data_IF_952514006579
#
_entry.id   IF_952514006579
#
_cell.length_a   1.000
_cell.length_b   1.000
_cell.length_c   1.000
_cell.angle_alpha   90.00
_cell.angle_beta   90.00
_cell.angle_gamma   90.00
#
_symmetry.space_group_name_H-M   'P 1'
#
loop_
_entity.id
_entity.type
_entity.pdbx_description
1 polymer ?
#
# COMPACT_ATOMS: atom_id res chain seq x y z
N UNK A 1 9.24 -21.05 -1.94
CA UNK A 1 7.98 -20.39 -2.18
C UNK A 1 8.34 -19.40 -2.74
N UNK A 2 9.13 -18.82 -4.08
CA UNK A 2 9.27 -17.23 -4.95
C UNK A 2 8.40 -16.37 -4.40
N UNK A 3 9.21 -15.36 -4.86
CA UNK A 3 8.38 -14.02 -4.29
C UNK A 3 7.55 -13.20 -5.49
N UNK A 4 7.52 -13.91 -6.51
CA UNK A 4 6.42 -14.05 -7.57
C UNK A 4 4.67 -14.73 -7.22
N UNK A 5 5.31 -15.59 -6.41
CA UNK A 5 4.00 -16.20 -5.96
C UNK A 5 3.62 -16.19 -4.78
N UNK A 6 4.54 -15.27 -3.94
CA UNK A 6 4.32 -14.34 -2.71
C UNK A 6 3.20 -13.05 -2.83
N UNK A 7 3.42 -12.54 -4.13
CA UNK A 7 2.90 -11.27 -4.54
C UNK A 7 1.88 -11.65 -5.08
N UNK A 8 1.23 -12.48 -5.76
CA UNK A 8 0.33 -13.14 -6.10
C UNK A 8 -1.22 -13.51 -5.43
N UNK A 9 -0.31 -14.17 -4.70
CA UNK A 9 -1.52 -14.10 -2.52
C UNK A 9 -1.64 -13.27 -2.05
N UNK A 10 -0.65 -12.36 -2.20
CA UNK A 10 -0.73 -11.30 -1.09
C UNK A 10 -2.04 -10.69 -1.85
N UNK A 11 -1.96 -10.27 -3.27
CA UNK A 11 -2.90 -9.44 -3.86
C UNK A 11 -4.61 -9.99 -4.11
N UNK A 12 -4.15 -11.71 -4.62
CA UNK A 12 -5.39 -12.11 -4.17
C UNK A 12 -6.32 -11.79 -2.56
N UNK A 13 -5.50 -11.70 -1.48
CA UNK A 13 -5.62 -12.00 -0.01
C UNK A 13 -6.60 -10.62 0.03
N UNK A 14 -6.06 -9.74 -0.76
CA UNK A 14 -6.60 -8.39 -0.76
C UNK A 14 -8.32 -8.08 -1.30
N UNK A 15 -8.63 -8.98 -2.23
CA UNK A 15 -9.94 -8.80 -2.69
C UNK A 15 -10.28 -8.71 -2.12
N UNK A 16 -11.72 -7.82 -2.55
CA UNK A 16 -12.89 -7.60 -1.52
C UNK A 16 -12.47 -6.84 -0.96
N UNK A 17 -11.61 -6.30 -0.25
CA UNK A 17 -11.25 -5.58 1.11
C UNK A 17 -11.15 -4.31 0.58
N UNK A 18 -10.83 -3.07 1.24
CA UNK A 18 -10.77 -1.77 1.36
C UNK A 18 -9.29 -1.71 -0.01
N UNK A 19 -8.29 -2.30 0.50
CA UNK A 19 -7.33 -2.13 -0.32
C UNK A 19 -7.47 -2.78 -2.00
N UNK A 20 -8.38 -3.50 -2.25
CA UNK A 20 -8.47 -3.15 -3.45
C UNK A 20 -9.75 -2.36 -3.97
N UNK A 21 -10.18 -2.21 -3.03
CA UNK A 21 -11.16 -0.70 -3.46
C UNK A 21 -10.52 0.61 -3.86
N UNK A 22 -9.03 0.93 -3.45
CA UNK A 22 -8.50 1.70 -3.55
C UNK A 22 -7.66 2.04 -4.43
N UNK A 23 -7.64 0.33 -5.06
CA UNK A 23 -6.21 0.23 -5.81
C UNK A 23 -5.24 -0.08 -5.61
N UNK A 24 -4.88 -0.56 -4.21
CA UNK A 24 -3.95 -0.80 -4.14
C UNK A 24 -3.09 -1.98 -4.86
N UNK A 25 -1.93 -2.04 -5.32
CA UNK A 25 -1.35 -3.38 -5.64
C UNK A 25 -0.12 -3.20 -5.29
N UNK A 26 0.15 -4.54 -4.89
CA UNK A 26 1.54 -5.01 -4.31
C UNK A 26 2.66 -5.03 -5.53
N UNK A 27 3.78 -4.45 -5.71
CA UNK A 27 4.00 -4.27 -7.41
C UNK A 27 5.74 -5.45 -7.34
N UNK A 28 6.56 -5.36 -5.77
CA UNK A 28 7.37 -6.07 -5.41
C UNK A 28 7.47 -6.72 -4.27
N UNK A 29 8.30 -7.27 -4.12
CA UNK A 29 9.03 -7.67 -2.38
C UNK A 29 10.06 -8.44 -2.58
N UNK A 30 11.02 -8.26 -0.89
CA UNK A 30 11.74 -9.04 -1.38
C UNK A 30 12.06 -9.36 0.68
N UNK A 31 13.08 -9.62 1.04
CA UNK A 31 13.57 -9.81 2.40
C UNK A 31 13.53 -8.47 3.24
N UNK A 32 12.66 -8.06 3.94
CA UNK A 32 12.91 -6.98 4.45
C UNK A 32 11.97 -5.89 4.09
N UNK A 33 11.66 -6.05 2.61
CA UNK A 33 10.80 -4.64 2.07
C UNK A 33 9.89 -5.16 1.10
N UNK A 34 8.78 -4.44 0.92
CA UNK A 34 7.88 -4.58 0.32
C UNK A 34 7.35 -3.13 -0.60
N UNK A 35 6.79 -3.19 -1.66
CA UNK A 35 6.79 -1.85 -2.61
C UNK A 35 5.09 -2.06 -3.16
N UNK A 36 4.29 -1.36 -2.97
CA UNK A 36 3.19 -1.12 -3.53
C UNK A 36 3.08 0.09 -4.41
N UNK A 37 2.05 0.32 -4.94
CA UNK A 37 1.13 1.45 -6.20
C UNK A 37 -0.20 1.60 -5.63
N UNK A 38 -0.53 3.02 -5.46
CA UNK A 38 -2.28 3.12 -5.50
C UNK A 38 -2.50 4.50 -6.33
N UNK A 39 -3.41 4.13 -7.65
CA UNK A 39 -3.58 5.58 -8.66
C UNK A 39 -4.13 6.71 -7.98
N UNK A 40 -3.86 7.63 -8.43
CA UNK A 40 -4.17 8.68 -8.38
C UNK A 40 -5.62 9.19 -9.09
N UNK A 41 -6.79 8.41 -9.16
CA UNK A 41 -7.83 8.57 -9.67
C UNK A 41 -9.46 9.26 -8.93
N UNK A 42 -10.38 8.95 -9.58
CA UNK A 42 -11.53 9.68 -8.66
C UNK A 42 -11.56 8.59 -7.33
N UNK A 43 -11.15 7.56 -6.71
CA UNK A 43 -11.12 6.78 -5.71
C UNK A 43 -10.54 7.40 -4.18
N UNK A 44 -9.08 8.55 -4.96
CA UNK A 44 -7.87 8.49 -4.02
C UNK A 44 -7.84 9.92 -3.72
N UNK A 45 -9.12 10.73 -4.86
CA UNK A 45 -8.58 12.13 -4.83
C UNK A 45 -9.38 12.90 -3.90
N UNK A 46 -8.70 14.43 -3.93
CA UNK A 46 -9.79 14.99 -3.18
C UNK A 46 -10.41 15.79 -4.20
N UNK A 47 -11.29 16.76 -3.93
CA UNK A 47 -12.27 17.67 -4.53
C UNK A 47 -11.56 18.23 -5.81
N UNK A 48 -10.59 18.93 -4.95
CA UNK A 48 -9.09 19.58 -6.10
C UNK A 48 -8.70 18.85 -7.22
N UNK A 49 -8.36 17.41 -6.90
CA UNK A 49 -8.14 16.76 -8.15
C UNK A 49 -6.35 16.07 -7.45
N UNK A 50 -5.83 17.04 -6.25
CA UNK A 50 -5.09 16.11 -5.71
C UNK A 50 -5.47 15.03 -4.62
N UNK A 51 -4.00 14.40 -4.46
CA UNK A 51 -4.03 12.93 -3.91
C UNK A 51 -4.40 13.40 -2.39
N UNK A 52 -5.89 12.62 -2.36
CA UNK A 52 -6.63 12.83 -0.75
C UNK A 52 -5.60 12.29 0.39
N UNK A 53 -5.26 13.04 1.39
CA UNK A 53 -4.41 12.79 2.66
C UNK A 53 -4.62 11.59 3.39
N UNK A 54 -5.79 11.38 3.29
CA UNK A 54 -6.43 9.72 3.91
C UNK A 54 -6.26 8.72 3.47
N UNK A 55 -6.32 9.13 2.06
CA UNK A 55 -6.11 7.74 1.11
C UNK A 55 -4.47 7.14 1.25
N UNK A 56 -3.51 8.43 0.84
CA UNK A 56 -2.19 8.12 1.53
C UNK A 56 -1.76 7.57 2.64
N UNK A 57 -2.46 7.84 3.45
CA UNK A 57 -2.51 7.32 4.86
C UNK A 57 -3.19 5.56 4.86
N UNK A 58 -3.92 5.62 4.34
CA UNK A 58 -4.31 4.24 3.82
C UNK A 58 -3.45 3.41 3.05
N UNK A 59 -2.78 3.99 2.57
CA UNK A 59 -1.51 2.90 1.53
C UNK A 59 -0.83 2.98 2.52
N UNK A 60 0.02 4.09 3.42
CA UNK A 60 0.91 3.61 4.36
C UNK A 60 0.61 2.31 5.49
N UNK A 61 -0.73 2.55 5.73
CA UNK A 61 -1.42 1.70 6.49
C UNK A 61 -1.19 0.30 6.29
N UNK A 62 -1.29 0.20 4.95
CA UNK A 62 -1.36 -1.18 4.50
C UNK A 62 -0.34 -1.59 4.46
N UNK A 63 0.72 -0.98 3.97
CA UNK A 63 2.20 -1.31 3.74
C UNK A 63 2.73 -1.63 4.62
N UNK A 64 2.30 -0.70 5.73
CA UNK A 64 3.58 -1.13 7.30
C UNK A 64 2.42 -2.04 7.98
N UNK A 65 1.19 -2.82 7.63
CA UNK A 65 0.88 -3.69 8.18
C UNK A 65 1.12 -4.99 7.82
N UNK A 66 1.33 -5.11 6.40
CA UNK A 66 1.92 -6.37 5.73
C UNK A 66 3.20 -6.36 6.09
N UNK A 67 4.45 -5.26 6.42
CA UNK A 67 6.04 -5.23 6.47
C UNK A 67 5.81 -5.87 7.72
N UNK A 68 5.10 -5.82 8.70
CA UNK A 68 5.33 -5.92 10.37
C UNK A 68 5.12 -7.75 10.24
N UNK A 69 3.72 -7.76 9.61
CA UNK A 69 3.60 -9.02 9.46
C UNK A 69 4.24 -10.49 8.89
N UNK A 70 5.39 -9.97 7.50
CA UNK A 70 6.22 -10.46 7.15
C UNK A 70 7.54 -10.45 7.84
N UNK A 71 7.96 -9.55 8.49
CA UNK A 71 9.58 -9.65 8.42
C UNK A 71 9.66 -9.18 10.31
N UNK A 72 8.32 -9.23 11.07
CA UNK A 72 8.97 -9.37 12.82
C UNK A 72 8.58 -10.41 13.44
N UNK A 73 8.88 -11.06 14.93
CA UNK A 73 7.96 -11.79 15.24
C UNK A 73 7.14 -11.00 15.75
N UNK A 74 6.22 -11.86 15.91
CA UNK A 74 4.57 -11.80 16.75
C UNK A 74 4.62 -10.34 17.76
N UNK A 75 5.50 -10.29 18.79
CA UNK A 75 5.65 -9.70 19.58
C UNK A 75 6.30 -8.21 19.61
N UNK A 76 7.08 -8.23 18.09
CA UNK A 76 7.30 -7.20 17.67
C UNK A 76 6.66 -6.03 16.62
N UNK A 77 5.97 -7.10 16.11
CA UNK A 77 4.71 -6.32 14.61
C UNK A 77 4.71 -4.57 14.93
N UNK A 78 4.36 -4.17 16.43
CA UNK A 78 3.97 -3.15 17.06
C UNK A 78 4.92 -2.19 16.96
N UNK A 79 6.64 -2.60 16.97
CA UNK A 79 7.26 -1.56 16.57
C UNK A 79 7.63 -1.26 15.20
N UNK A 80 7.22 -1.66 14.24
CA UNK A 80 7.08 -1.49 12.98
C UNK A 80 6.73 0.34 12.20
N UNK A 81 7.19 1.07 12.68
CA UNK A 81 6.89 2.22 12.25
C UNK A 81 7.37 3.17 11.61
N UNK A 82 8.53 2.44 11.37
CA UNK A 82 9.35 3.21 10.00
C UNK A 82 9.11 3.23 8.67
N UNK A 83 7.89 3.20 7.98
CA UNK A 83 7.74 3.53 6.83
C UNK A 83 7.85 4.67 5.89
N UNK A 84 9.13 4.27 4.97
CA UNK A 84 8.83 5.27 4.32
C UNK A 84 8.09 5.51 2.83
N UNK A 85 7.45 6.86 2.82
CA UNK A 85 6.30 6.21 1.95
C UNK A 85 6.72 7.64 0.84
N UNK A 86 7.58 7.18 -0.64
CA UNK A 86 7.57 7.76 -1.15
C UNK A 86 6.49 8.14 -2.58
N UNK A 87 5.59 9.22 -2.56
CA UNK A 87 4.75 9.41 -3.29
C UNK A 87 4.81 10.53 -3.92
N UNK A 88 4.80 9.93 -5.45
CA UNK A 88 4.91 11.11 -6.20
C UNK A 88 3.56 11.75 -6.50
N UNK A 89 3.47 12.57 -5.83
CA UNK A 89 2.60 13.45 -5.82
C UNK A 89 2.34 13.99 -7.26
N UNK A 90 1.75 13.33 -8.77
CA UNK A 90 1.45 13.89 -9.87
C UNK A 90 -0.27 14.73 -9.51
N UNK A 91 -0.12 15.89 -9.80
CA UNK A 91 -1.79 16.37 -9.85
C UNK A 91 -2.89 15.64 -10.81
N UNK A 92 -3.78 15.53 -10.29
CA UNK A 92 -4.96 15.14 -11.01
C UNK A 92 -5.40 16.25 -11.65
N UNK A 93 -5.18 16.22 -13.10
CA UNK A 93 -5.58 17.82 -13.57
C UNK A 93 -6.37 18.33 -14.02
N UNK A 94 -7.54 17.14 -14.41
CA UNK A 94 -9.28 17.58 -14.74
C UNK A 94 -9.61 17.87 -13.90
N UNK A 95 -9.73 19.49 -13.13
CA UNK A 95 -10.98 20.19 -12.50
C UNK A 95 -11.43 20.76 -13.81
#
# INVERSE_FOLDING_TARGET
>A
MNETDNLKRLNEFCRNSLVEHLGIEYTAMGEGWIEARMPIDHRTCRPDGLLHGGANMALAETIGGVISAITLPENEAFKAFGIEINGNHNEFKNL
#
